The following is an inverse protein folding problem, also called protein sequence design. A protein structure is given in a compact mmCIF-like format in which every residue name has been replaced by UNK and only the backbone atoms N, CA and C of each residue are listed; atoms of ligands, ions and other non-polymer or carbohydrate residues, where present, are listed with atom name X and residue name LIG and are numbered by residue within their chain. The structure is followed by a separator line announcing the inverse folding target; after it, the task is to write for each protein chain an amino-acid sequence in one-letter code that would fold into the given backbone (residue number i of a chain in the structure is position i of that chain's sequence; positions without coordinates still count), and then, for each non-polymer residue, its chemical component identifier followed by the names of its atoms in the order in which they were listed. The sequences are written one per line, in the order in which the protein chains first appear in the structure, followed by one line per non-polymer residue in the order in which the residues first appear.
data_IF_136210695282
#
_entry.id   IF_136210695282
#
_cell.length_a   1.000
_cell.length_b   1.000
_cell.length_c   1.000
_cell.angle_alpha   90.00
_cell.angle_beta   90.00
_cell.angle_gamma   90.00
#
_symmetry.space_group_name_H-M   'P 1'
#
loop_
_entity.id
_entity.type
_entity.pdbx_description
1 polymer ?
#
# COMPACT_ATOMS: atom_id res chain seq x y z
N UNK A 1 -10.82 -9.10 25.27
CA UNK A 1 -9.48 -9.07 24.06
C UNK A 1 -10.02 -8.42 22.87
N UNK A 2 -9.35 -7.74 22.59
CA UNK A 2 -9.96 -6.89 21.43
C UNK A 2 -9.59 -7.42 20.03
N UNK A 3 -10.29 -7.29 19.21
CA UNK A 3 -10.07 -8.76 18.04
C UNK A 3 -9.24 -7.63 17.07
N UNK A 4 -8.22 -8.64 16.48
CA UNK A 4 -7.20 -7.56 15.41
C UNK A 4 -7.54 -8.18 14.28
N UNK A 5 -7.24 -7.55 13.05
CA UNK A 5 -7.00 -8.25 11.11
C UNK A 5 -5.70 -7.79 11.06
N UNK A 6 -4.86 -9.21 10.54
CA UNK A 6 -3.60 -9.58 9.64
C UNK A 6 -4.55 -10.14 7.98
N UNK A 7 -3.75 -9.42 7.26
CA UNK A 7 -3.60 -9.85 5.42
C UNK A 7 -2.08 -10.70 5.42
N UNK A 8 -1.94 -11.60 5.12
CA UNK A 8 -1.10 -12.35 4.45
C UNK A 8 -0.87 -12.26 2.87
N UNK A 9 -0.15 -12.22 1.88
CA UNK A 9 -0.37 -12.02 0.37
C UNK A 9 0.90 -13.14 0.16
N UNK A 10 0.02 -14.58 -0.57
CA UNK A 10 0.95 -15.87 -0.81
C UNK A 10 0.97 -15.94 -2.28
N UNK A 11 1.74 -16.59 -3.02
CA UNK A 11 1.47 -16.87 -3.95
C UNK A 11 1.14 -18.20 -4.64
N UNK A 12 0.10 -17.82 -5.19
CA UNK A 12 -0.94 -19.18 -5.48
C UNK A 12 -0.62 -20.01 -7.30
N UNK A 13 -0.76 -20.94 -7.60
CA UNK A 13 -0.35 -21.65 -8.76
C UNK A 13 -1.20 -22.54 -9.24
N UNK A 14 -2.47 -21.50 -9.40
CA UNK A 14 -3.81 -22.40 -10.18
C UNK A 14 -3.49 -23.39 -11.63
N UNK A 15 -4.08 -24.48 -11.94
CA UNK A 15 -4.17 -24.94 -13.48
C UNK A 15 -4.87 -24.42 -13.85
N UNK A 16 -4.67 -24.75 -15.28
CA UNK A 16 -5.47 -23.99 -16.76
C UNK A 16 -7.23 -23.82 -16.18
N UNK A 17 -7.79 -25.08 -15.98
CA UNK A 17 -9.02 -25.08 -15.94
C UNK A 17 -9.16 -23.95 -14.84
N UNK A 18 -8.77 -23.90 -13.61
CA UNK A 18 -8.65 -22.81 -12.94
C UNK A 18 -8.23 -21.52 -13.40
N UNK A 19 -7.08 -21.16 -13.79
CA UNK A 19 -7.46 -20.47 -14.42
C UNK A 19 -8.34 -19.74 -15.37
N UNK A 20 -8.96 -20.70 -16.02
CA UNK A 20 -10.35 -20.10 -16.82
C UNK A 20 -11.52 -19.46 -15.77
N UNK A 21 -11.40 -20.40 -14.71
CA UNK A 21 -12.42 -20.04 -13.93
C UNK A 21 -12.20 -18.61 -13.38
N UNK A 22 -10.89 -18.67 -12.42
CA UNK A 22 -10.18 -17.15 -12.35
C UNK A 22 -10.66 -15.95 -13.25
N UNK A 23 -10.86 -16.22 -14.05
CA UNK A 23 -10.48 -15.11 -15.31
C UNK A 23 -12.06 -14.76 -15.49
N UNK A 24 -13.25 -15.89 -15.69
CA UNK A 24 -14.79 -15.98 -15.59
C UNK A 24 -15.21 -15.09 -14.47
N UNK A 25 -14.32 -15.56 -12.85
CA UNK A 25 -15.19 -14.67 -12.25
C UNK A 25 -14.43 -13.24 -11.66
N UNK A 26 -13.02 -12.66 -11.96
CA UNK A 26 -12.82 -11.31 -12.65
C UNK A 26 -13.63 -10.84 -13.47
N UNK A 27 -14.48 -11.51 -14.63
CA UNK A 27 -15.91 -11.15 -15.60
C UNK A 27 -16.77 -10.84 -15.06
N UNK A 28 -16.54 -11.61 -14.21
CA UNK A 28 -18.64 -11.67 -13.63
C UNK A 28 -18.49 -10.38 -12.16
N UNK A 29 -17.27 -10.62 -11.50
CA UNK A 29 -17.08 -9.60 -10.85
C UNK A 29 -17.53 -8.01 -11.01
N UNK A 30 -16.41 -7.58 -12.05
CA UNK A 30 -16.29 -6.28 -13.26
C UNK A 30 -18.06 -6.23 -13.88
N UNK A 31 -18.79 -7.13 -14.19
CA UNK A 31 -19.68 -6.95 -15.26
C UNK A 31 -20.87 -6.44 -14.11
N UNK A 32 -20.95 -7.40 -12.89
CA UNK A 32 -22.15 -7.33 -11.53
C UNK A 32 -21.98 -5.46 -11.60
N UNK A 33 -20.52 -4.81 -11.35
CA UNK A 33 -20.38 -4.36 -10.54
C UNK A 33 -20.88 -2.63 -11.75
N UNK A 34 -20.45 -2.83 -12.76
CA UNK A 34 -20.83 -1.75 -13.75
C UNK A 34 -22.44 -1.96 -13.82
N UNK A 35 -23.09 -3.10 -14.16
CA UNK A 35 -24.69 -3.07 -14.35
C UNK A 35 -25.58 -2.54 -12.82
N UNK A 36 -25.00 -3.05 -11.73
CA UNK A 36 -25.69 -2.05 -10.33
C UNK A 36 -25.00 -1.11 -10.37
N UNK A 37 -23.76 -0.20 -10.92
CA UNK A 37 -23.83 1.26 -10.78
C UNK A 37 -24.55 2.02 -11.95
N UNK A 38 -24.71 1.11 -13.24
CA UNK A 38 -25.34 1.59 -14.31
C UNK A 38 -27.10 1.96 -14.08
N UNK A 39 -27.98 0.97 -13.19
CA UNK A 39 -28.99 0.70 -12.53
C UNK A 39 -29.41 1.82 -11.44
N UNK A 40 -28.41 1.58 -10.62
CA UNK A 40 -28.22 2.96 -9.61
C UNK A 40 -28.47 4.12 -10.24
N UNK A 41 -27.53 4.78 -11.00
CA UNK A 41 -27.98 6.04 -12.16
C UNK A 41 -28.94 6.06 -12.52
N UNK A 42 -29.48 5.45 -13.39
CA UNK A 42 -30.13 4.96 -13.84
C UNK A 42 -31.94 5.22 -13.17
N UNK A 43 -31.91 4.75 -12.43
CA UNK A 43 -32.82 4.95 -11.11
C UNK A 43 -32.76 6.43 -10.71
N UNK A 44 -31.93 6.89 -9.75
CA UNK A 44 -31.72 8.15 -9.64
C UNK A 44 -31.97 8.88 -10.36
N UNK A 45 -31.52 8.75 -11.79
CA UNK A 45 -32.12 10.21 -12.74
C UNK A 45 -33.68 10.25 -13.07
N UNK A 46 -34.93 8.70 -13.02
CA UNK A 46 -35.32 8.57 -12.92
C UNK A 46 -36.54 9.59 -11.89
N UNK A 47 -36.06 8.59 -10.46
CA UNK A 47 -37.50 9.52 -9.88
C UNK A 47 -36.03 9.67 -8.09
N UNK A 48 -35.20 10.22 -8.66
CA UNK A 48 -34.17 10.49 -7.46
C UNK A 48 -33.95 9.55 -6.02
N UNK A 49 -34.82 8.31 -6.26
CA UNK A 49 -34.65 7.37 -5.46
C UNK A 49 -32.95 6.60 -5.39
N UNK A 50 -32.51 5.81 -4.42
CA UNK A 50 -31.29 4.92 -4.51
C UNK A 50 -32.01 3.45 -4.94
N UNK A 51 -31.61 3.17 -5.98
CA UNK A 51 -32.06 0.99 -6.38
C UNK A 51 -31.21 0.56 -5.41
N UNK A 52 -31.83 -0.34 -4.55
CA UNK A 52 -31.55 -1.46 -3.62
C UNK A 52 -31.69 -2.59 -4.54
N UNK A 53 -30.77 -3.28 -4.92
CA UNK A 53 -30.36 -4.44 -5.80
C UNK A 53 -29.35 -5.27 -4.89
N UNK A 54 -29.54 -6.92 -5.33
CA UNK A 54 -28.58 -7.60 -4.72
C UNK A 54 -28.17 -8.13 -6.25
N UNK A 55 -26.50 -8.59 -6.20
CA UNK A 55 -26.12 -9.54 -7.12
C UNK A 55 -27.09 -10.82 -7.14
N UNK A 56 -27.85 -11.34 -6.58
CA UNK A 56 -29.02 -12.23 -6.96
C UNK A 56 -29.81 -12.39 -7.97
N UNK A 57 -30.45 -10.92 -8.04
CA UNK A 57 -31.71 -10.81 -8.77
C UNK A 57 -31.14 -10.53 -10.37
N UNK A 58 -29.73 -10.66 -10.84
CA UNK A 58 -29.14 -10.27 -11.82
C UNK A 58 -28.84 -11.77 -12.49
N UNK A 59 -29.21 -12.98 -11.62
CA UNK A 59 -28.78 -14.29 -11.85
C UNK A 59 -30.24 -14.73 -12.69
N UNK A 60 -31.25 -14.06 -12.40
CA UNK A 60 -32.44 -14.69 -13.68
C UNK A 60 -31.93 -14.38 -15.11
N UNK A 61 -31.71 -12.89 -14.88
CA UNK A 61 -30.83 -12.02 -16.74
C UNK A 61 -29.95 -12.60 -16.89
N UNK A 62 -28.87 -13.24 -16.17
CA UNK A 62 -27.90 -13.22 -16.50
C UNK A 62 -27.37 -14.53 -16.35
N UNK A 63 -27.89 -16.21 -16.67
CA UNK A 63 -27.90 -17.06 -15.89
C UNK A 63 -26.45 -17.64 -15.42
N UNK A 64 -25.23 -17.24 -16.62
CA UNK A 64 -23.54 -17.58 -16.08
C UNK A 64 -23.19 -16.86 -15.24
N UNK A 65 -23.50 -16.06 -14.40
CA UNK A 65 -23.01 -15.82 -13.14
C UNK A 65 -23.18 -16.66 -12.38
N UNK A 66 -24.08 -18.01 -12.23
CA UNK A 66 -24.12 -18.34 -11.52
C UNK A 66 -23.01 -19.84 -11.71
N UNK A 67 -22.03 -19.52 -12.28
CA UNK A 67 -20.77 -20.45 -12.71
C UNK A 67 -19.51 -20.35 -11.61
N UNK A 68 -19.93 -18.69 -11.27
CA UNK A 68 -18.84 -18.59 -10.47
C UNK A 68 -19.43 -18.16 -8.74
N UNK A 69 -18.76 -17.70 -7.85
CA UNK A 69 -18.33 -18.16 -6.68
C UNK A 69 -19.18 -16.99 -6.08
N UNK A 70 -20.84 -16.64 -5.65
CA UNK A 70 -21.95 -15.86 -5.77
C UNK A 70 -21.29 -15.16 -3.80
N UNK A 71 -20.36 -15.26 -3.18
CA UNK A 71 -20.10 -14.14 -2.55
C UNK A 71 -18.84 -13.73 -2.94
N UNK A 72 -18.33 -13.92 -3.91
CA UNK A 72 -17.22 -13.00 -4.84
C UNK A 72 -18.50 -11.67 -5.62
N UNK A 73 -19.71 -11.96 -5.90
CA UNK A 73 -20.32 -11.12 -6.18
C UNK A 73 -21.04 -10.03 -5.51
N UNK A 74 -21.44 -11.31 -4.00
CA UNK A 74 -21.76 -10.32 -2.97
C UNK A 74 -20.68 -9.17 -2.38
N UNK A 75 -19.53 -9.52 -2.65
CA UNK A 75 -18.27 -8.40 -1.95
C UNK A 75 -18.48 -7.24 -2.90
N UNK A 76 -18.96 -7.55 -4.41
CA UNK A 76 -18.69 -6.19 -5.47
C UNK A 76 -19.80 -5.54 -5.06
N UNK A 77 -21.34 -5.77 -4.07
CA UNK A 77 -22.00 -4.90 -4.08
C UNK A 77 -21.53 -4.09 -2.87
N UNK A 78 -21.11 -4.86 -1.60
CA UNK A 78 -20.68 -4.02 -0.69
C UNK A 78 -19.24 -3.06 -1.00
N UNK A 79 -18.28 -3.38 -2.26
CA UNK A 79 -17.74 -2.55 -2.45
C UNK A 79 -17.78 -0.90 -3.58
N UNK A 80 -19.17 -1.52 -4.39
CA UNK A 80 -19.91 -0.76 -4.74
C UNK A 80 -20.79 0.25 -3.58
N UNK A 81 -21.06 0.24 -2.68
CA UNK A 81 -21.87 0.44 -1.41
C UNK A 81 -20.88 1.64 -0.99
N UNK A 82 -19.40 0.84 -0.37
CA UNK A 82 -18.43 1.66 0.16
C UNK A 82 -18.07 2.64 -0.85
N UNK A 83 -18.03 2.40 -2.19
CA UNK A 83 -17.73 3.70 -3.08
C UNK A 83 -18.39 4.79 -3.57
N UNK A 84 -19.80 4.58 -3.02
CA UNK A 84 -21.09 5.81 -2.91
C UNK A 84 -20.49 6.00 -1.45
N UNK A 85 -20.75 5.70 -0.35
CA UNK A 85 -20.26 6.03 0.93
C UNK A 85 -19.14 7.09 1.12
N UNK A 86 -17.82 6.82 0.40
CA UNK A 86 -16.80 7.37 0.43
C UNK A 86 -16.95 8.51 -0.71
N UNK A 87 -17.93 8.42 -1.60
CA UNK A 87 -18.06 10.07 -2.26
C UNK A 87 -19.09 10.95 -1.39
N UNK A 88 -19.82 10.64 -0.82
CA UNK A 88 -20.62 11.47 0.15
C UNK A 88 -19.86 11.77 1.24
N UNK A 89 -19.28 11.18 1.79
CA UNK A 89 -18.28 11.43 2.94
C UNK A 89 -16.54 12.33 2.66
N UNK A 90 -16.23 12.06 1.73
CA UNK A 90 -15.34 12.68 0.98
C UNK A 90 -15.10 13.34 -0.71
N UNK A 91 -15.69 14.26 -0.70
CA UNK A 91 -15.99 14.71 -2.23
C UNK A 91 -14.73 14.34 -3.09
N UNK A 92 -13.67 14.84 -2.25
CA UNK A 92 -11.95 14.54 -3.13
C UNK A 92 -12.08 13.23 -3.96
N UNK A 93 -12.68 11.92 -3.38
CA UNK A 93 -12.65 10.83 -4.03
C UNK A 93 -13.15 10.94 -5.17
N UNK A 94 -14.28 11.35 -5.56
CA UNK A 94 -14.91 11.44 -6.56
C UNK A 94 -15.85 10.63 -6.72
N UNK A 95 -16.64 10.69 -7.79
CA UNK A 95 -18.03 9.30 -7.96
C UNK A 95 -17.74 8.27 -8.32
N UNK A 96 -18.00 6.86 -7.85
CA UNK A 96 -18.23 5.71 -8.73
C UNK A 96 -17.72 5.51 -10.20
N UNK A 97 -16.56 5.27 -10.37
CA UNK A 97 -16.50 5.10 -11.85
C UNK A 97 -16.13 3.58 -12.69
N UNK A 98 -16.82 3.45 -13.83
CA UNK A 98 -17.39 2.27 -14.56
C UNK A 98 -16.03 1.15 -14.71
N UNK A 99 -15.45 -0.19 -14.57
CA UNK A 99 -14.63 -1.07 -14.21
C UNK A 99 -14.18 -1.39 -15.82
N UNK A 100 -13.15 -0.85 -16.35
CA UNK A 100 -13.08 -2.09 -17.46
C UNK A 100 -11.90 -2.82 -17.41
N UNK A 101 -11.44 -3.53 -18.48
CA UNK A 101 -10.61 -5.21 -18.55
C UNK A 101 -9.14 -3.97 -18.54
N UNK A 102 -8.93 -3.52 -19.20
CA UNK A 102 -7.88 -2.48 -19.31
C UNK A 102 -7.21 -1.85 -18.13
N UNK A 103 -8.20 -1.07 -17.46
CA UNK A 103 -7.00 -0.23 -16.23
C UNK A 103 -8.18 -0.53 -14.91
N UNK A 104 -9.01 -1.25 -14.72
CA UNK A 104 -9.03 -2.52 -13.96
C UNK A 104 -8.15 -3.65 -13.17
N UNK A 105 -7.80 -3.60 -11.59
CA UNK A 105 -7.13 -4.90 -11.13
C UNK A 105 -8.20 -5.91 -11.30
N UNK A 106 -7.76 -7.15 -12.11
CA UNK A 106 -7.91 -8.26 -12.08
C UNK A 106 -7.95 -9.05 -10.96
N UNK A 107 -9.16 -8.70 -9.87
CA UNK A 107 -9.76 -9.41 -8.59
C UNK A 107 -10.58 -9.46 -8.01
N UNK A 108 -10.58 -10.36 -7.11
CA UNK A 108 -11.71 -10.85 -6.67
C UNK A 108 -11.66 -11.04 -5.22
N UNK A 109 -13.17 -11.01 -4.02
CA UNK A 109 -12.80 -11.31 -2.80
C UNK A 109 -13.73 -12.12 -2.28
N UNK A 110 -13.83 -13.53 -1.62
CA UNK A 110 -14.64 -14.57 -1.48
C UNK A 110 -14.43 -14.35 0.66
N UNK A 111 -15.67 -14.44 1.21
CA UNK A 111 -15.70 -14.46 2.58
C UNK A 111 -15.60 -15.70 2.93
N UNK A 112 -15.15 -16.07 3.76
CA UNK A 112 -15.51 -17.46 4.50
C UNK A 112 -16.92 -17.48 5.53
N UNK A 113 -17.32 -18.67 5.09
CA UNK A 113 -18.88 -19.16 5.52
C UNK A 113 -19.01 -20.35 5.45
N UNK A 114 -19.12 -21.09 6.70
CA UNK A 114 -19.50 -22.56 6.72
C UNK A 114 -18.12 -23.38 6.02
N UNK A 115 -17.12 -23.20 6.16
CA UNK A 115 -15.85 -23.81 5.67
C UNK A 115 -15.47 -24.02 4.71
N UNK A 116 -16.23 -23.11 3.82
CA UNK A 116 -16.28 -23.21 2.37
C UNK A 116 -14.57 -22.43 1.49
N UNK A 117 -13.35 -22.09 2.73
CA UNK A 117 -12.39 -21.60 2.52
C UNK A 117 -11.59 -22.40 3.39
N UNK A 118 -10.41 -23.48 3.30
CA UNK A 118 -9.52 -24.20 3.36
C UNK A 118 -7.97 -23.78 3.10
N UNK A 119 -6.97 -23.73 3.99
CA UNK A 119 -5.64 -23.43 4.06
C UNK A 119 -4.97 -24.50 4.86
N UNK A 120 -4.91 -25.69 4.20
CA UNK A 120 -3.97 -26.93 4.39
C UNK A 120 -3.27 -27.34 3.88
N UNK A 121 -2.14 -27.89 3.97
CA UNK A 121 -0.47 -28.86 3.35
C UNK A 121 -0.30 -27.79 2.21
N UNK A 122 0.01 -27.01 2.21
CA UNK A 122 0.22 -25.95 1.16
C UNK A 122 -1.00 -25.43 -0.26
N UNK A 123 -2.13 -25.86 0.39
CA UNK A 123 -3.12 -26.20 -0.70
C UNK A 123 -4.39 -24.76 -0.08
N UNK A 124 -4.75 -24.18 -1.21
CA UNK A 124 -5.75 -23.34 -1.01
C UNK A 124 -6.91 -23.62 -1.04
N UNK A 125 -7.80 -24.03 -0.79
CA UNK A 125 -9.75 -24.20 -1.23
C UNK A 125 -10.22 -23.62 -1.27
N UNK A 126 -10.94 -22.51 -2.26
CA UNK A 126 -11.62 -21.91 -2.75
C UNK A 126 -12.78 -22.19 -3.04
N UNK A 127 -14.05 -21.81 -2.85
CA UNK A 127 -15.57 -21.88 -3.39
C UNK A 127 -15.46 -22.11 -5.10
N UNK A 128 -15.71 -22.87 -5.78
CA UNK A 128 -15.72 -23.16 -7.19
C UNK A 128 -14.69 -23.26 -8.12
N UNK A 129 -13.56 -22.46 -7.54
CA UNK A 129 -12.02 -23.06 -8.21
C UNK A 129 -11.14 -24.76 -6.93
N UNK A 130 -12.07 -24.98 -6.55
CA UNK A 130 -11.18 -26.05 -5.64
C UNK A 130 -10.16 -26.17 -5.16
N UNK A 131 -9.13 -26.73 -5.17
CA UNK A 131 -7.95 -27.01 -4.46
C UNK A 131 -6.86 -26.52 -5.73
N UNK A 132 -6.26 -25.43 -5.38
CA UNK A 132 -4.50 -24.88 -5.70
C UNK A 132 -3.73 -25.06 -4.62
N UNK A 133 -2.06 -25.29 -5.04
CA UNK A 133 -0.92 -25.41 -4.55
C UNK A 133 -0.99 -23.54 -4.45
N UNK A 134 -0.23 -23.45 -2.97
CA UNK A 134 -0.19 -22.08 -2.31
C UNK A 134 1.31 -21.96 -2.02
N UNK A 135 2.02 -21.31 -2.06
CA UNK A 135 3.20 -21.35 -1.10
C UNK A 135 3.22 -20.02 0.22
N UNK A 136 2.90 -20.74 1.60
CA UNK A 136 2.91 -19.83 3.13
C UNK A 136 4.29 -20.20 3.10
N UNK A 137 5.01 -18.57 2.76
CA UNK A 137 6.72 -18.63 3.58
C UNK A 137 6.36 -17.81 4.87
N UNK A 138 5.18 -17.94 5.50
CA UNK A 138 4.88 -17.58 7.19
C UNK A 138 4.34 -18.58 7.53
N UNK A 139 4.79 -18.94 8.71
CA UNK A 139 3.78 -19.60 10.13
C UNK A 139 2.44 -18.67 10.21
N UNK A 140 1.67 -19.31 10.23
CA UNK A 140 0.12 -18.82 10.46
C UNK A 140 -0.08 -19.61 11.97
N UNK A 141 -0.03 -18.63 12.92
CA UNK A 141 -0.50 -19.70 14.53
C UNK A 141 -1.94 -20.19 13.96
N UNK A 142 -2.27 -21.17 14.92
CA UNK A 142 -3.64 -21.88 14.40
C UNK A 142 -4.53 -21.23 15.13
N UNK A 143 -4.74 -20.38 16.41
CA UNK A 143 -5.99 -19.98 16.64
C UNK A 143 -6.44 -18.72 15.64
N UNK A 144 -5.38 -18.65 14.80
CA UNK A 144 -5.97 -17.34 13.54
C UNK A 144 -6.92 -18.12 12.70
N UNK A 145 -8.32 -17.06 12.47
CA UNK A 145 -9.26 -17.76 12.02
C UNK A 145 -9.14 -17.11 10.89
N UNK A 146 -9.21 -17.71 9.32
CA UNK A 146 -9.79 -16.93 7.95
C UNK A 146 -11.04 -16.03 8.29
N UNK A 147 -10.53 -14.56 7.71
CA UNK A 147 -12.34 -14.11 7.46
C UNK A 147 -12.44 -13.85 5.73
N UNK A 148 -11.81 -13.64 5.07
CA UNK A 148 -11.53 -13.59 3.58
C UNK A 148 -10.17 -14.08 2.92
N UNK A 149 -10.60 -14.19 1.85
CA UNK A 149 -9.53 -13.99 0.75
C UNK A 149 -9.90 -13.05 -0.46
N UNK A 150 -8.81 -13.04 -1.18
CA UNK A 150 -8.96 -12.22 -1.96
C UNK A 150 -7.78 -12.35 -3.09
N UNK A 151 -8.59 -13.09 -4.47
CA UNK A 151 -7.28 -13.48 -5.39
C UNK A 151 -7.26 -12.45 -6.45
N UNK A 152 -6.28 -12.14 -6.98
CA UNK A 152 -5.73 -11.75 -7.62
C UNK A 152 -4.76 -12.06 -8.56
N UNK A 153 -4.59 -11.33 -9.86
CA UNK A 153 -3.99 -11.66 -11.14
C UNK A 153 -2.62 -10.65 -11.52
N UNK A 154 -1.64 -10.57 -11.65
CA UNK A 154 -0.96 -9.80 -11.83
C UNK A 154 -1.18 -9.13 -13.78
N UNK A 155 -0.36 -8.25 -13.70
CA UNK A 155 -0.21 -8.46 -15.29
C UNK A 155 1.31 -9.19 -15.82
N UNK A 156 1.89 -9.51 -14.84
CA UNK A 156 2.97 -10.36 -15.48
C UNK A 156 2.63 -11.69 -15.33
N UNK A 157 1.07 -11.95 -15.10
CA UNK A 157 0.12 -13.34 -15.35
C UNK A 157 0.29 -14.36 -14.10
N UNK A 158 1.15 -13.44 -12.71
CA UNK A 158 0.78 -14.70 -11.61
C UNK A 158 -0.16 -14.05 -11.11
N UNK A 159 -0.39 -15.26 -10.31
CA UNK A 159 -1.45 -15.35 -8.98
C UNK A 159 -1.06 -15.00 -7.55
N UNK A 160 -1.84 -14.50 -7.27
CA UNK A 160 -1.47 -14.54 -4.98
C UNK A 160 -3.03 -14.51 -4.87
N UNK A 161 -2.86 -14.64 -3.54
CA UNK A 161 -4.24 -15.10 -2.48
C UNK A 161 -3.83 -14.00 -1.30
N UNK A 162 -4.47 -12.80 -0.72
CA UNK A 162 -4.22 -12.16 0.04
C UNK A 162 -5.21 -12.50 0.98
N UNK A 163 -5.06 -13.56 2.04
CA UNK A 163 -6.02 -14.17 2.87
C UNK A 163 -5.93 -12.91 4.35
N UNK A 164 -7.15 -12.95 4.93
CA UNK A 164 -7.46 -11.88 5.85
C UNK A 164 -7.80 -12.81 7.19
N UNK A 165 -6.99 -12.83 7.94
CA UNK A 165 -7.39 -13.56 8.81
C UNK A 165 -7.56 -12.02 10.27
N UNK A 166 -8.42 -13.13 11.18
CA UNK A 166 -8.65 -12.38 12.70
C UNK A 166 -7.81 -13.04 13.71
N UNK A 167 -7.52 -12.59 15.00
CA UNK A 167 -7.44 -12.54 16.31
C UNK A 167 -7.38 -12.21 17.31
N UNK A 168 -7.39 -12.80 18.67
CA UNK A 168 -7.81 -11.83 19.30
C UNK A 168 -6.10 -11.53 20.09
N UNK A 169 -5.92 -10.17 20.50
CA UNK A 169 -4.65 -9.55 20.37
C UNK A 169 -4.71 -9.43 22.05
N UNK A 170 -3.34 -9.78 23.06
CA UNK A 170 -2.99 -9.17 23.96
C UNK A 170 -3.37 -7.78 23.71
N UNK A 171 -3.71 -7.23 24.92
CA UNK A 171 -3.49 -5.91 24.95
C UNK A 171 -2.88 -5.33 25.59
N UNK A 172 -1.88 -5.13 24.05
CA UNK A 172 -0.28 -4.46 24.62
C UNK A 172 -0.59 -2.75 24.52
N UNK A 173 -1.06 -2.56 26.09
CA UNK A 173 -0.96 -1.63 26.87
C UNK A 173 0.50 -1.05 27.53
N UNK A 174 1.17 -1.39 26.10
CA UNK A 174 2.31 -0.15 26.53
C UNK A 174 1.95 1.47 25.89
N UNK A 175 1.34 2.21 26.93
CA UNK A 175 1.15 3.60 27.00
C UNK A 175 2.91 4.13 26.80
N UNK A 176 3.74 4.51 26.24
CA UNK A 176 4.88 5.05 26.74
C UNK A 176 4.89 6.05 27.88
N UNK A 177 4.97 6.07 28.56
CA UNK A 177 4.37 7.32 29.55
C UNK A 177 5.83 8.19 29.94
N UNK A 178 7.03 7.66 29.70
CA UNK A 178 8.25 8.38 29.39
C UNK A 178 8.82 7.83 28.29
N UNK A 179 9.33 8.61 27.75
CA UNK A 179 10.41 7.97 26.66
C UNK A 179 12.07 8.75 27.06
N UNK A 180 12.84 8.07 26.99
CA UNK A 180 14.51 9.17 26.94
C UNK A 180 14.48 9.25 25.30
N UNK A 181 14.71 10.67 25.18
CA UNK A 181 15.28 11.39 24.10
C UNK A 181 16.02 10.32 23.26
N UNK A 182 17.13 9.57 23.35
CA UNK A 182 17.42 8.49 22.85
C UNK A 182 16.87 7.23 22.21
N UNK A 183 15.17 7.52 22.31
CA UNK A 183 14.79 6.16 22.33
C UNK A 183 13.91 7.00 20.43
N UNK A 184 13.91 8.35 20.38
CA UNK A 184 13.22 8.98 19.48
C UNK A 184 14.31 8.98 17.93
N UNK A 185 14.16 8.72 17.02
CA UNK A 185 14.69 8.57 15.46
C UNK A 185 13.81 9.46 15.29
N UNK A 186 14.07 10.71 14.53
CA UNK A 186 13.86 11.87 13.49
C UNK A 186 14.55 11.24 12.13
N UNK A 187 13.59 11.59 11.77
CA UNK A 187 13.62 10.86 10.14
C UNK A 187 13.30 12.02 9.18
N UNK A 188 14.91 12.29 8.39
CA UNK A 188 13.96 13.98 7.26
C UNK A 188 13.98 13.36 6.18
N UNK A 189 13.06 13.29 4.81
CA UNK A 189 12.73 12.44 3.73
C UNK A 189 13.95 13.15 2.85
N UNK A 190 14.92 12.72 1.91
CA UNK A 190 16.07 13.40 0.96
C UNK A 190 15.17 12.35 -0.56
N UNK A 191 15.78 13.67 -1.60
CA UNK A 191 15.35 12.91 -2.93
C UNK A 191 16.21 11.97 -3.69
N UNK A 192 17.52 12.27 -3.25
CA UNK A 192 18.43 10.84 -4.00
C UNK A 192 18.24 9.77 -2.83
N UNK A 193 18.19 10.00 -2.20
CA UNK A 193 18.46 8.53 -0.80
C UNK A 193 16.63 9.25 -0.18
N UNK A 194 16.33 7.52 0.58
CA UNK A 194 14.87 7.50 1.52
C UNK A 194 14.84 8.31 2.04
N UNK A 195 15.85 8.78 3.06
CA UNK A 195 15.61 9.24 3.98
C UNK A 195 17.14 9.20 5.03
N UNK A 196 17.29 10.62 5.73
CA UNK A 196 18.63 11.11 6.74
C UNK A 196 17.93 11.24 7.93
N UNK A 197 18.87 10.51 8.81
CA UNK A 197 18.17 9.96 10.41
C UNK A 197 18.71 11.02 11.53
N UNK A 198 17.74 11.07 12.69
CA UNK A 198 18.83 11.73 13.67
C UNK A 198 20.42 11.45 14.49
N UNK A 199 20.11 10.10 13.72
CA UNK A 199 21.51 9.54 14.67
C UNK A 199 22.90 9.71 13.47
N UNK A 200 22.76 10.55 12.51
CA UNK A 200 23.74 10.59 10.94
C UNK A 200 23.61 9.46 10.39
N UNK A 201 23.12 8.34 10.47
CA UNK A 201 22.39 7.17 9.61
C UNK A 201 21.98 7.72 8.03
N UNK A 202 22.10 7.06 6.93
CA UNK A 202 21.47 7.14 6.13
C UNK A 202 20.44 5.84 5.44
N UNK A 203 19.25 6.46 4.81
CA UNK A 203 18.72 5.23 3.93
C UNK A 203 18.75 5.40 2.74
N UNK A 204 19.53 4.59 2.31
CA UNK A 204 20.04 4.65 0.72
C UNK A 204 19.07 3.16 -0.20
N UNK A 205 19.03 3.24 -1.34
CA UNK A 205 18.28 2.19 -1.66
C UNK A 205 19.62 1.25 -2.72
N UNK A 206 19.28 0.16 -2.05
CA UNK A 206 20.38 -0.99 -2.81
C UNK A 206 20.88 -0.69 -4.19
N UNK A 207 21.89 -1.07 -4.37
CA UNK A 207 22.32 -0.91 -6.39
C UNK A 207 21.34 -2.01 -7.40
N UNK A 208 21.28 -3.00 -6.26
CA UNK A 208 19.95 -4.07 -6.90
C UNK A 208 18.80 -3.44 -7.37
N UNK A 209 18.03 -2.01 -6.95
CA UNK A 209 17.27 -1.40 -7.12
C UNK A 209 17.63 -0.64 -8.79
N UNK A 210 18.79 -0.07 -8.49
CA UNK A 210 19.05 1.13 -9.73
C UNK A 210 18.87 -0.28 -10.94
N UNK A 211 19.89 -1.00 -10.69
CA UNK A 211 19.70 -1.84 -12.02
C UNK A 211 18.86 -2.63 -12.61
N UNK A 212 17.68 -2.86 -11.72
CA UNK A 212 15.88 -3.17 -12.22
C UNK A 212 15.38 -2.15 -12.60
N UNK A 213 15.13 -0.98 -12.16
CA UNK A 213 15.02 0.41 -13.01
C UNK A 213 15.74 0.52 -14.49
N UNK A 214 16.84 0.39 -14.35
CA UNK A 214 17.90 0.24 -16.04
C UNK A 214 17.06 -0.65 -17.22
N UNK A 215 16.85 -1.93 -16.19
CA UNK A 215 16.36 -3.27 -17.15
C UNK A 215 14.90 -2.64 -17.60
N UNK A 216 13.96 -2.16 -16.88
CA UNK A 216 12.75 -1.67 -16.83
C UNK A 216 12.77 -0.73 -18.19
N UNK A 217 13.43 0.31 -17.79
CA UNK A 217 13.63 1.39 -19.22
C UNK A 217 13.82 0.58 -20.66
N UNK A 218 15.00 -0.08 -20.46
CA UNK A 218 15.51 -1.31 -21.64
C UNK A 218 14.16 -1.75 -22.39
N UNK A 219 13.62 -2.39 -21.36
CA UNK A 219 12.11 -3.28 -21.90
C UNK A 219 11.08 -2.68 -22.14
N UNK A 220 10.91 -1.28 -21.87
CA UNK A 220 9.90 -0.28 -22.39
C UNK A 220 10.42 0.67 -23.66
N UNK A 221 11.77 0.62 -23.68
CA UNK A 221 11.97 0.64 -25.28
C UNK A 221 12.04 0.14 -26.30
N UNK A 222 12.05 -1.42 -26.02
CA UNK A 222 11.74 -2.35 -27.33
C UNK A 222 10.36 -2.34 -27.05
N UNK A 223 9.37 -2.31 -25.91
CA UNK A 223 7.72 -2.59 -26.09
C UNK A 223 7.23 -1.28 -27.26
N UNK A 224 7.90 0.10 -27.50
CA UNK A 224 7.83 1.35 -28.06
C UNK A 224 7.55 0.88 -29.42
N UNK A 225 8.76 0.36 -29.90
CA UNK A 225 8.86 0.01 -31.26
C UNK A 225 8.62 -1.38 -31.24
N UNK A 226 7.34 -1.87 -30.95
CA UNK A 226 6.53 -3.32 -31.76
C UNK A 226 5.03 -3.02 -32.03
N UNK A 227 5.16 -3.28 -32.79
CA UNK A 227 3.40 -2.93 -33.65
C UNK A 227 2.25 -3.74 -32.21
N UNK A 228 1.43 -2.36 -32.43
CA UNK A 228 0.13 -2.75 -31.43
C UNK A 228 -0.58 -3.69 -32.08
N UNK A 229 -1.10 -4.64 -30.84
CA UNK A 229 -2.05 -5.47 -31.34
C UNK A 229 -0.93 -7.42 -31.91
N UNK A 230 0.14 -6.71 -31.99
CA UNK A 230 0.97 -8.07 -32.78
C UNK A 230 1.59 -9.15 -31.32
N UNK A 231 1.48 -10.63 -31.96
CA UNK A 231 2.01 -11.29 -30.92
C UNK A 231 3.42 -11.24 -30.08
N UNK A 232 4.14 -10.29 -31.03
CA UNK A 232 5.41 -9.97 -30.22
C UNK A 232 5.30 -8.82 -28.97
N UNK A 233 4.47 -7.25 -29.59
CA UNK A 233 3.61 -6.48 -28.77
C UNK A 233 3.79 -7.40 -27.56
N UNK A 234 2.10 -8.48 -27.45
CA UNK A 234 1.91 -9.33 -26.25
C UNK A 234 2.89 -9.22 -25.27
N UNK A 235 4.24 -10.32 -26.39
CA UNK A 235 5.19 -11.01 -25.73
C UNK A 235 6.16 -9.97 -24.78
N UNK A 236 6.26 -8.35 -25.29
CA UNK A 236 7.00 -7.41 -25.15
C UNK A 236 6.35 -7.20 -23.56
N UNK A 237 5.09 -6.65 -23.64
CA UNK A 237 4.42 -5.81 -22.88
C UNK A 237 4.20 -6.87 -21.18
N UNK A 238 4.01 -8.70 -21.67
CA UNK A 238 4.00 -9.14 -20.17
C UNK A 238 5.72 -9.18 -19.77
N UNK A 239 7.00 -8.85 -20.50
CA UNK A 239 8.27 -8.63 -19.96
C UNK A 239 8.43 -7.77 -19.31
N UNK A 240 7.80 -6.62 -19.81
CA UNK A 240 7.49 -5.00 -19.12
C UNK A 240 6.90 -5.07 -17.85
N UNK A 241 5.57 -6.09 -17.90
CA UNK A 241 5.28 -6.23 -16.38
C UNK A 241 5.95 -6.86 -15.50
N UNK A 242 6.73 -8.13 -15.77
CA UNK A 242 7.49 -8.70 -15.01
C UNK A 242 8.81 -7.92 -14.55
N UNK A 243 8.94 -6.82 -15.20
CA UNK A 243 9.85 -5.87 -14.47
C UNK A 243 9.38 -4.57 -13.63
N UNK A 244 8.49 -4.41 -13.98
CA UNK A 244 7.52 -3.47 -13.05
C UNK A 244 7.30 -4.22 -12.15
N UNK A 245 7.01 -5.42 -11.72
CA UNK A 245 6.84 -6.71 -10.41
C UNK A 245 7.88 -6.32 -9.95
N UNK A 246 9.18 -6.87 -10.33
CA UNK A 246 10.44 -6.59 -9.72
C UNK A 246 11.04 -5.42 -9.40
N UNK A 247 10.34 -4.24 -9.66
CA UNK A 247 11.22 -3.08 -9.24
C UNK A 247 9.79 -2.75 -7.94
N UNK A 248 8.58 -3.05 -8.04
CA UNK A 248 7.99 -2.79 -6.81
C UNK A 248 8.04 -3.78 -5.94
N UNK A 249 8.64 -5.29 -5.85
CA UNK A 249 8.60 -6.21 -5.10
C UNK A 249 10.52 -6.06 -4.52
N UNK A 250 11.27 -5.34 -4.95
CA UNK A 250 12.49 -4.68 -4.37
C UNK A 250 12.40 -3.48 -3.86
N UNK A 251 11.46 -2.21 -4.02
CA UNK A 251 11.39 -1.20 -3.25
C UNK A 251 10.72 -1.76 -1.85
N UNK A 252 9.39 -2.66 -2.00
CA UNK A 252 8.54 -3.36 -0.69
C UNK A 252 9.50 -3.86 -0.17
N UNK A 253 10.53 -4.78 -0.06
CA UNK A 253 11.34 -5.40 0.74
C UNK A 253 12.24 -4.14 1.29
N UNK A 254 12.51 -3.67 0.60
CA UNK A 254 13.79 -2.43 1.43
C UNK A 254 12.52 -1.46 2.24
N UNK A 255 11.80 -1.67 2.28
CA UNK A 255 11.04 -0.30 3.20
C UNK A 255 10.42 -1.33 3.96
N UNK A 256 9.90 -2.58 3.61
CA UNK A 256 9.67 -3.66 4.86
C UNK A 256 11.12 -4.27 6.13
N UNK A 257 12.16 -4.02 5.64
CA UNK A 257 13.54 -4.32 6.09
C UNK A 257 13.94 -2.93 6.65
N UNK A 258 13.92 -2.16 6.07
CA UNK A 258 14.12 -0.71 7.11
C UNK A 258 13.33 -0.25 8.38
N UNK A 259 11.88 -0.25 7.80
CA UNK A 259 10.49 -0.03 8.76
C UNK A 259 10.98 -0.93 9.97
N UNK A 260 11.11 -2.34 9.62
CA UNK A 260 11.40 -3.28 10.24
C UNK A 260 12.16 -3.14 11.71
N UNK A 261 13.82 -2.69 11.00
CA UNK A 261 14.46 -2.16 11.76
C UNK A 261 14.57 -1.00 12.56
N UNK A 262 13.41 -0.21 11.96
CA UNK A 262 13.24 0.73 13.05
C UNK A 262 12.57 0.70 14.18
N UNK A 263 11.63 0.28 13.84
CA UNK A 263 10.36 -0.29 14.81
C UNK A 263 10.95 -1.07 16.03
N UNK A 264 11.81 -2.06 15.66
CA UNK A 264 12.68 -2.80 16.54
C UNK A 264 13.57 -2.24 17.37
N UNK A 265 14.40 -0.96 16.88
CA UNK A 265 14.94 -0.70 17.82
C UNK A 265 15.11 0.88 18.27
N UNK A 266 13.68 1.28 17.68
CA UNK A 266 12.99 2.76 18.46
C UNK A 266 11.72 2.66 19.31
N UNK A 267 11.98 3.13 20.23
CA UNK A 267 10.37 3.64 20.84
C UNK A 267 9.22 4.52 20.00
N UNK A 268 9.72 5.67 19.32
CA UNK A 268 8.90 6.79 18.70
C UNK A 268 9.96 6.93 17.12
N UNK A 269 9.42 6.97 16.11
CA UNK A 269 10.00 7.66 15.05
C UNK A 269 9.29 8.80 14.76
N UNK A 270 9.68 10.30 14.31
CA UNK A 270 9.47 11.64 14.17
C UNK A 270 9.64 11.90 12.65
N UNK A 271 9.14 11.71 11.97
CA UNK A 271 8.78 12.80 10.68
C UNK A 271 8.07 13.89 10.61
N UNK A 272 8.48 14.85 9.23
CA UNK A 272 7.50 15.83 8.98
C UNK A 272 6.56 15.17 8.27
N UNK A 273 5.08 16.03 8.48
CA UNK A 273 4.07 15.31 7.69
C UNK A 273 3.76 16.53 6.43
N UNK A 274 4.29 15.81 5.51
CA UNK A 274 4.72 16.14 4.35
C UNK A 274 3.13 15.55 3.30
N UNK A 275 2.74 16.58 2.52
CA UNK A 275 1.41 16.97 1.49
C UNK A 275 2.20 15.82 0.26
N UNK A 276 2.39 14.79 0.62
CA UNK A 276 2.81 14.01 -0.37
C UNK A 276 2.46 14.06 -2.06
N UNK A 277 1.19 14.10 -1.93
CA UNK A 277 0.35 14.55 -3.46
C UNK A 277 0.61 16.55 -3.96
N UNK A 278 0.86 17.10 -3.10
CA UNK A 278 1.25 18.46 -3.32
C UNK A 278 2.67 18.71 -3.48
N UNK A 279 3.50 18.13 -3.09
CA UNK A 279 5.28 17.66 -3.59
C UNK A 279 4.97 17.16 -4.98
N UNK A 280 4.72 16.49 -5.36
CA UNK A 280 4.60 15.48 -6.47
C UNK A 280 4.05 16.46 -7.83
N UNK A 281 3.00 17.29 -7.48
CA UNK A 281 2.09 18.02 -8.53
C UNK A 281 3.15 19.74 -8.39
N UNK A 282 3.29 20.37 -7.25
CA UNK A 282 3.64 21.68 -7.35
C UNK A 282 5.71 21.41 -8.10
N UNK A 283 6.24 20.70 -7.73
CA UNK A 283 7.77 20.72 -7.78
C UNK A 283 8.93 19.77 -8.70
N UNK A 284 8.03 19.40 -9.75
CA UNK A 284 7.89 18.54 -10.72
C UNK A 284 8.92 17.46 -10.58
N UNK A 285 9.24 16.63 -9.13
CA UNK A 285 9.36 15.78 -8.37
C UNK A 285 8.45 14.77 -8.40
N UNK A 286 7.85 14.39 -9.01
CA UNK A 286 6.81 13.42 -9.32
C UNK A 286 7.33 12.39 -9.46
N UNK A 287 8.22 12.31 -10.40
CA UNK A 287 8.86 10.66 -10.48
C UNK A 287 9.50 10.16 -9.49
N UNK A 288 10.37 11.14 -8.64
CA UNK A 288 11.42 10.90 -7.51
C UNK A 288 10.21 10.24 -5.96
N UNK A 289 9.68 11.34 -6.08
CA UNK A 289 8.60 11.21 -4.74
C UNK A 289 7.95 10.03 -5.20
N UNK A 290 7.11 9.68 -6.21
CA UNK A 290 6.74 8.03 -6.88
C UNK A 290 7.39 6.91 -6.24
N UNK A 291 8.86 7.64 -6.92
CA UNK A 291 9.97 6.04 -6.74
C UNK A 291 10.16 5.75 -5.51
N UNK A 292 10.29 6.91 -4.84
CA UNK A 292 10.85 6.72 -3.22
C UNK A 292 9.62 5.82 -2.61
N UNK A 293 8.57 6.29 -2.62
CA UNK A 293 7.63 5.38 -2.04
C UNK A 293 7.26 5.87 -0.53
N UNK A 294 7.96 7.38 0.24
CA UNK A 294 7.81 7.71 1.01
C UNK A 294 6.20 7.49 1.98
N UNK A 295 5.03 7.52 1.08
CA UNK A 295 4.07 6.96 2.00
C UNK A 295 3.44 5.11 2.34
N UNK A 296 4.51 4.55 1.09
CA UNK A 296 4.09 3.15 1.67
C UNK A 296 5.04 3.00 2.57
N UNK A 297 6.77 3.92 2.97
CA UNK A 297 7.42 3.26 3.73
C UNK A 297 6.68 3.78 5.29
N UNK A 298 6.16 4.83 5.64
CA UNK A 298 5.14 5.80 6.66
C UNK A 298 4.03 4.86 7.41
N UNK A 299 3.69 4.20 5.67
CA UNK A 299 2.19 3.41 6.51
C UNK A 299 3.30 1.99 6.83
N UNK A 300 4.01 1.64 6.36
CA UNK A 300 4.53 -0.06 6.98
C UNK A 300 4.96 0.26 8.60
N UNK A 301 6.15 1.60 8.71
CA UNK A 301 6.73 2.00 10.12
C UNK A 301 5.29 2.17 10.76
N UNK A 302 5.04 2.98 10.25
CA UNK A 302 3.06 3.03 11.44
C UNK A 302 2.81 1.92 11.79
N UNK A 303 2.26 1.20 11.54
CA UNK A 303 1.41 -0.16 11.93
C UNK A 303 2.86 -1.32 12.42
N UNK A 304 3.85 -1.17 12.08
CA UNK A 304 5.02 -1.95 12.93
C UNK A 304 4.96 -1.34 14.29
N UNK A 305 5.23 0.07 14.49
CA UNK A 305 5.55 0.58 15.88
C UNK A 305 4.06 0.42 16.57
N UNK A 306 2.78 0.58 15.91
CA UNK A 306 1.36 0.25 16.85
C UNK A 306 1.40 -0.74 17.02
N UNK A 307 1.90 -2.18 16.38
CA UNK A 307 2.12 -3.68 16.50
C UNK A 307 2.78 -4.19 17.77
N UNK A 308 4.17 -2.86 18.17
CA UNK A 308 4.46 -3.12 19.23
C UNK A 308 4.53 -1.81 20.86
N UNK A 309 2.92 -1.55 20.29
CA UNK A 309 3.13 -0.79 21.40
C UNK A 309 3.14 1.19 21.68
N UNK A 310 4.29 0.98 20.42
CA UNK A 310 5.31 2.13 19.67
C UNK A 310 4.31 3.29 19.36
N UNK A 311 5.08 4.69 18.52
CA UNK A 311 4.64 5.86 18.25
C UNK A 311 5.30 6.18 16.93
N UNK A 312 4.34 6.84 15.39
CA UNK A 312 4.94 6.86 14.84
C UNK A 312 4.54 8.83 15.44
N UNK A 313 4.53 9.75 15.21
CA UNK A 313 4.90 11.20 15.74
C UNK A 313 5.15 11.60 14.35
N UNK A 314 4.07 12.97 13.62
CA UNK A 314 4.12 14.07 12.69
C UNK A 314 4.66 15.32 13.45
N UNK A 315 6.10 15.79 13.05
CA UNK A 315 5.65 17.24 12.93
C UNK A 315 5.17 18.10 12.10
N UNK A 316 4.73 19.29 12.18
CA UNK A 316 4.28 19.98 11.55
C UNK A 316 4.99 21.00 10.11
N UNK A 317 3.89 20.43 9.50
CA UNK A 317 5.04 21.09 7.89
C UNK A 317 5.44 22.28 8.06
N UNK A 318 5.51 23.27 8.19
CA UNK A 318 5.71 24.35 8.96
C UNK A 318 6.90 24.75 9.73
N UNK A 319 6.84 23.63 10.50
CA UNK A 319 8.58 23.34 11.24
C UNK A 319 9.46 23.96 10.91
N UNK A 320 10.52 24.57 11.05
CA UNK A 320 11.80 25.29 10.11
C UNK A 320 12.92 23.84 10.80
N UNK A 321 12.47 22.94 9.93
CA UNK A 321 13.61 21.67 10.83
C UNK A 321 14.76 21.82 10.16
N UNK A 322 14.92 22.38 8.69
CA UNK A 322 16.39 22.42 8.22
C UNK A 322 17.05 24.40 8.38
N UNK A 323 15.88 24.94 8.86
CA UNK A 323 16.54 26.40 9.43
C UNK A 323 17.05 26.45 10.43
N UNK A 324 16.37 25.69 11.55
CA UNK A 324 16.76 26.26 12.68
C UNK A 324 18.37 25.27 13.64
N UNK A 325 19.11 25.44 14.55
CA UNK A 325 20.12 24.94 14.44
C UNK A 325 19.23 24.09 15.36
N UNK A 326 19.82 23.05 15.37
CA UNK A 326 19.75 21.78 16.55
C UNK A 326 20.23 21.91 17.83
N UNK A 327 20.85 22.87 18.01
CA UNK A 327 21.81 22.88 19.09
C UNK A 327 21.46 24.43 20.22
N UNK A 328 21.10 25.55 19.45
CA UNK A 328 20.55 26.49 20.45
C UNK A 328 19.16 27.41 19.52
N UNK A 329 18.47 26.60 18.75
CA UNK A 329 17.37 26.95 18.61
C UNK A 329 17.34 27.89 17.56
N UNK A 330 18.46 28.79 17.00
CA UNK A 330 18.08 30.11 16.42
C UNK A 330 17.92 29.59 15.08
N UNK A 331 17.13 30.46 14.39
CA UNK A 331 16.56 30.25 12.85
C UNK A 331 17.87 31.18 11.76
N UNK A 332 18.09 29.88 10.88
CA UNK A 332 18.96 31.18 9.87
C UNK A 332 17.85 31.05 8.57
N UNK A 333 17.80 32.21 8.42
CA UNK A 333 16.32 32.91 7.36
C UNK A 333 17.13 32.23 6.26
N UNK A 334 18.51 32.73 6.09
CA UNK A 334 19.25 33.66 4.45
C UNK A 334 19.79 31.88 4.00
N UNK A 335 19.35 30.21 4.92
CA UNK A 335 19.80 29.17 4.29
C UNK A 335 19.50 28.75 3.37
N UNK A 336 20.37 28.30 2.16
CA UNK A 336 19.93 28.00 0.67
C UNK A 336 19.89 26.91 0.37
N UNK A 337 18.92 26.63 -0.59
CA UNK A 337 18.36 24.69 -0.86
C UNK A 337 19.86 24.45 -1.29
N UNK A 338 21.16 25.11 -1.72
CA UNK A 338 21.79 24.65 -1.95
C UNK A 338 23.01 24.15 -1.31
N UNK A 339 23.13 24.79 0.04
CA UNK A 339 23.83 24.74 1.02
C UNK A 339 23.53 22.82 1.84
N UNK A 340 24.50 22.56 1.55
CA UNK A 340 24.72 21.00 2.18
C UNK A 340 25.35 21.46 3.41
N UNK A 341 25.81 22.04 4.01
CA UNK A 341 26.40 21.88 5.41
C UNK A 341 25.80 23.34 6.18
N UNK A 342 24.75 22.81 7.11
CA UNK A 342 24.44 23.79 8.40
C UNK A 342 25.68 24.11 9.42
N UNK A 343 25.85 25.75 8.97
CA UNK A 343 26.29 26.75 9.94
C UNK A 343 26.20 27.37 11.21
N UNK A 344 25.71 27.65 12.11
CA UNK A 344 25.28 28.57 13.03
C UNK A 344 26.41 29.72 13.79
N UNK A 345 26.11 30.61 14.54
CA UNK A 345 27.12 31.33 15.14
C UNK A 345 26.95 30.73 16.26
N UNK A 346 26.53 29.99 17.39
CA UNK A 346 26.99 28.78 18.19
C UNK A 346 27.90 28.20 18.16
N UNK A 347 28.70 27.77 16.72
CA UNK A 347 29.74 27.07 16.39
C UNK A 347 29.47 25.72 15.91
N UNK A 348 27.78 25.68 15.86
CA UNK A 348 27.29 24.47 15.49
C UNK A 348 27.79 24.03 13.62
N UNK A 349 28.10 23.08 13.35
CA UNK A 349 28.33 22.72 11.65
C UNK A 349 28.24 21.62 11.78
N UNK A 350 27.32 20.83 10.72
CA UNK A 350 26.97 19.90 10.60
C UNK A 350 26.34 20.05 9.18
N UNK A 351 26.29 18.32 8.68
CA UNK A 351 25.10 17.91 7.74
C UNK A 351 23.70 18.56 7.80
N UNK A 352 23.46 19.51 6.43
CA UNK A 352 21.78 20.21 6.34
C UNK A 352 21.20 18.87 7.34
N UNK A 353 20.90 18.32 6.14
CA UNK A 353 19.68 17.14 6.52
C UNK A 353 19.29 16.43 7.94
N UNK A 354 20.97 15.98 8.11
CA UNK A 354 21.14 15.25 9.46
C UNK A 354 20.79 16.40 10.62
N UNK A 355 21.10 17.64 10.84
CA UNK A 355 20.62 18.70 11.44
C UNK A 355 18.84 18.98 11.43
N UNK A 356 18.40 18.76 10.37
CA UNK A 356 16.81 18.70 10.25
C UNK A 356 16.44 17.35 10.65
N UNK A 357 17.04 16.65 10.70
CA UNK A 357 16.26 15.12 11.33
C UNK A 357 16.85 15.37 12.52
N UNK A 358 17.70 15.67 13.45
CA UNK A 358 17.44 15.88 14.79
C UNK A 358 16.78 16.76 15.49
N UNK A 359 16.23 18.08 14.53
CA UNK A 359 15.35 19.47 15.16
C UNK A 359 14.14 18.77 14.96
N UNK A 360 13.36 17.62 14.12
CA UNK A 360 12.67 16.87 13.86
C UNK A 360 12.43 15.84 15.00
N UNK A 361 13.45 15.11 15.87
CA UNK A 361 13.01 14.85 16.92
C UNK A 361 12.74 15.65 18.03
N UNK A 362 13.61 16.21 18.28
CA UNK A 362 14.17 17.19 19.42
C UNK A 362 12.28 17.83 19.23
N UNK A 363 11.21 18.27 18.43
CA UNK A 363 10.06 18.64 18.22
C UNK A 363 9.49 17.82 18.68
N UNK A 364 9.24 16.28 17.98
CA UNK A 364 8.73 15.37 18.66
C UNK A 364 8.79 14.93 20.10
N UNK A 365 9.58 15.30 20.74
CA UNK A 365 10.20 15.20 22.19
C UNK A 365 9.55 16.06 22.72
N UNK A 366 9.54 17.26 22.29
CA UNK A 366 8.73 18.29 22.79
C UNK A 366 7.16 18.07 23.30
N UNK A 367 6.91 17.45 22.02
CA UNK A 367 5.35 17.14 21.70
C UNK A 367 4.79 16.51 22.74
N UNK A 368 5.68 15.54 22.89
CA UNK A 368 5.15 13.96 24.03
C UNK A 368 5.59 14.52 25.27
N UNK A 369 6.42 15.43 25.82
CA UNK A 369 6.66 15.73 26.83
C UNK A 369 5.96 17.11 27.51
N UNK A 370 5.10 17.39 26.74
CA UNK A 370 3.88 18.84 27.22
C UNK A 370 2.60 18.19 27.33
#
# INVERSE_FOLDING_TARGET
MAKKNKAFRFRIYPDRGQEVLLAKTFGCCRFIYNRMLSDKIEQYKKDKTMLKTTPASYKKEFPWLKEVDSLALCNVQIHLEQAYKNFFSRPETGFPRFKSKHHSSSSYTTNLVNGNIKLEKGRLVLPKTGSMRIICHRQIPSEWKIKSVTVCREPSGKYYASILFEYDAAENQSSITSTDKKNILGIDFAMHILAVFSDGSTAEYPAYYGKAQEKLAREQRKLSHCEKGSKNYAKQKKKVAVCHEKVKNRRRDFHHKLSRRIADRYDIAAVEDLDMKEMSRNMHFGKSVMDNGYGMFLTLLEYKLTEQGKQLVKVNRYFPSSKMCSVCGRIKADLKLSDRVYRCCCGNIMDRDVNAAVNIRNEAYRQISA
#
